data_IF_099594526045
#
_entry.id   IF_099594526045
#
_cell.length_a   1.000
_cell.length_b   1.000
_cell.length_c   1.000
_cell.angle_alpha   90.00
_cell.angle_beta   90.00
_cell.angle_gamma   90.00
#
_symmetry.space_group_name_H-M   'P 1'
#
loop_
_entity.id
_entity.type
_entity.pdbx_description
1 polymer ?
#
# COMPACT_ATOMS: atom_id res chain seq x y z
N UNK A 1 -13.95 -13.11 6.94
CA UNK A 1 -12.76 -13.67 7.90
C UNK A 1 -13.67 -13.28 9.60
N UNK A 2 -13.44 -14.47 10.46
CA UNK A 2 -14.06 -14.23 11.38
C UNK A 2 -13.37 -13.97 12.71
N UNK A 3 -13.45 -13.37 13.54
CA UNK A 3 -11.99 -12.53 14.94
C UNK A 3 -12.86 -13.59 16.23
N UNK A 4 -12.74 -14.13 16.53
CA UNK A 4 -12.31 -14.86 18.03
C UNK A 4 -11.75 -14.79 18.93
N UNK A 5 -11.90 -15.23 19.90
CA UNK A 5 -11.17 -14.79 21.47
C UNK A 5 -10.05 -15.67 21.61
N UNK A 6 -9.43 -16.24 20.69
CA UNK A 6 -8.19 -17.17 20.20
C UNK A 6 -7.32 -15.63 19.65
N UNK A 7 -7.76 -14.59 19.51
CA UNK A 7 -7.03 -13.89 19.19
C UNK A 7 -6.56 -12.83 20.33
N UNK A 8 -7.04 -12.88 21.56
CA UNK A 8 -6.49 -12.17 22.61
C UNK A 8 -5.04 -12.47 23.21
N UNK A 9 -4.78 -11.56 23.80
CA UNK A 9 -3.28 -11.99 24.59
C UNK A 9 -3.42 -13.10 25.58
N UNK A 10 -2.65 -14.47 25.55
CA UNK A 10 -1.83 -14.55 25.39
C UNK A 10 -1.83 -14.97 23.97
N UNK A 11 -1.12 -14.78 22.74
CA UNK A 11 -1.50 -15.35 21.45
C UNK A 11 -0.65 -17.09 21.06
N UNK A 12 -1.45 -17.41 20.95
CA UNK A 12 -0.93 -19.00 20.68
C UNK A 12 -1.29 -19.21 19.14
N UNK A 13 -0.60 -20.83 18.86
CA UNK A 13 -1.05 -21.60 17.40
C UNK A 13 -0.90 -19.89 16.33
N UNK A 14 -1.76 -20.01 15.34
CA UNK A 14 -1.79 -19.28 14.03
C UNK A 14 -1.72 -17.64 14.52
N UNK A 15 -2.68 -17.52 15.59
CA UNK A 15 -2.53 -15.87 15.95
C UNK A 15 -1.05 -15.77 16.32
N UNK A 16 -0.46 -16.13 17.08
CA UNK A 16 0.77 -16.07 17.12
C UNK A 16 1.82 -15.85 16.27
N UNK A 17 1.79 -16.91 14.93
CA UNK A 17 2.39 -16.64 14.08
C UNK A 17 1.70 -15.43 13.07
N UNK A 18 0.92 -15.10 13.66
CA UNK A 18 0.09 -13.53 12.64
C UNK A 18 1.08 -12.34 13.15
N UNK A 19 0.96 -12.45 14.65
CA UNK A 19 1.58 -11.50 15.29
C UNK A 19 3.34 -11.19 15.08
N UNK A 20 3.78 -12.70 15.27
CA UNK A 20 5.35 -13.30 14.65
C UNK A 20 5.61 -12.11 13.02
N UNK A 21 4.60 -12.65 12.30
CA UNK A 21 4.69 -12.16 10.74
C UNK A 21 4.49 -10.86 10.31
N UNK A 22 3.63 -10.14 11.68
CA UNK A 22 3.45 -8.73 11.34
C UNK A 22 4.76 -7.99 12.46
N UNK A 23 5.68 -8.41 12.77
CA UNK A 23 6.49 -7.84 14.02
C UNK A 23 7.82 -7.87 12.84
N UNK A 24 7.87 -9.06 11.97
CA UNK A 24 8.60 -8.93 10.89
C UNK A 24 8.06 -8.07 9.67
N UNK A 25 7.49 -7.84 9.61
CA UNK A 25 6.93 -6.95 8.54
C UNK A 25 7.19 -5.64 8.55
N UNK A 26 7.11 -5.18 10.32
CA UNK A 26 7.30 -3.92 10.92
C UNK A 26 8.98 -3.45 10.85
N UNK A 27 9.82 -4.88 11.16
CA UNK A 27 11.04 -4.92 10.52
C UNK A 27 11.92 -4.61 9.84
N UNK A 28 10.96 -4.99 8.36
CA UNK A 28 11.37 -4.69 6.70
C UNK A 28 10.73 -3.32 6.70
N UNK A 29 9.89 -2.56 7.51
CA UNK A 29 9.74 -1.22 7.74
C UNK A 29 10.82 -0.17 7.84
N UNK A 30 11.12 -0.39 9.36
CA UNK A 30 12.34 0.11 9.93
C UNK A 30 13.41 -0.31 8.93
N UNK A 31 13.82 -1.30 8.38
CA UNK A 31 15.35 -1.43 7.16
C UNK A 31 14.71 -0.53 6.17
N UNK A 32 13.42 -0.12 5.60
CA UNK A 32 13.08 0.57 4.38
C UNK A 32 13.34 2.35 5.25
N UNK A 33 13.16 2.70 6.29
CA UNK A 33 13.42 4.18 6.86
C UNK A 33 14.87 3.82 6.95
N UNK A 34 15.71 3.09 7.39
CA UNK A 34 17.64 3.03 7.73
C UNK A 34 18.10 3.12 6.07
N UNK A 35 17.18 2.71 4.97
CA UNK A 35 18.02 3.05 3.90
C UNK A 35 17.67 4.10 3.10
N UNK A 36 16.56 4.49 3.01
CA UNK A 36 15.79 6.38 3.02
C UNK A 36 16.85 7.10 3.85
N UNK A 37 17.48 7.19 5.06
CA UNK A 37 17.97 7.92 6.05
C UNK A 37 19.73 7.98 5.16
N UNK A 38 20.34 6.56 5.25
CA UNK A 38 21.58 6.28 4.91
C UNK A 38 21.94 6.71 3.18
N UNK A 39 20.87 6.94 2.13
CA UNK A 39 20.48 7.46 1.36
C UNK A 39 20.43 8.99 1.50
N UNK A 40 19.89 9.85 2.05
CA UNK A 40 19.54 10.61 2.41
C UNK A 40 21.41 11.27 2.87
N UNK A 41 22.03 10.74 3.61
CA UNK A 41 23.40 11.15 3.93
C UNK A 41 24.38 10.76 3.08
N UNK A 42 24.15 10.08 1.93
CA UNK A 42 24.87 9.81 0.54
C UNK A 42 24.98 11.54 -0.04
N UNK A 43 23.19 11.84 -0.20
CA UNK A 43 23.52 13.00 -0.99
C UNK A 43 23.62 14.50 -0.29
N UNK A 44 23.44 14.52 0.82
CA UNK A 44 23.54 15.48 1.57
C UNK A 44 24.56 15.19 2.99
N UNK A 45 26.20 14.89 2.57
CA UNK A 45 26.80 14.59 4.00
C UNK A 45 26.56 16.03 4.82
N UNK A 46 27.08 17.02 4.05
CA UNK A 46 26.81 18.63 5.14
C UNK A 46 25.54 18.88 5.87
N UNK A 47 23.91 18.09 5.67
CA UNK A 47 22.98 18.67 6.10
C UNK A 47 22.32 16.92 6.25
N UNK A 48 22.04 16.53 7.84
CA UNK A 48 21.22 15.57 7.87
C UNK A 48 19.76 15.67 8.24
N UNK A 49 19.38 16.82 8.49
CA UNK A 49 18.02 17.13 8.44
C UNK A 49 16.98 17.06 7.00
N UNK A 50 17.82 16.96 6.10
CA UNK A 50 17.25 16.70 4.77
C UNK A 50 16.80 15.04 4.64
N UNK A 51 17.78 14.19 5.14
CA UNK A 51 17.49 12.73 5.39
C UNK A 51 16.90 12.36 6.55
N UNK A 52 16.48 13.18 7.81
CA UNK A 52 15.88 13.12 8.85
C UNK A 52 14.85 13.38 8.27
N UNK A 53 14.48 14.40 7.51
CA UNK A 53 12.74 14.69 7.12
C UNK A 53 12.34 14.12 5.80
N UNK A 54 13.20 13.30 4.94
CA UNK A 54 12.97 12.33 3.98
C UNK A 54 12.47 10.72 4.76
N UNK A 55 13.33 10.46 5.64
CA UNK A 55 12.92 9.52 6.44
C UNK A 55 11.49 9.64 7.32
N UNK A 56 11.11 10.75 8.16
CA UNK A 56 10.19 11.35 8.54
C UNK A 56 8.78 11.29 7.80
N UNK A 57 8.85 11.82 6.31
CA UNK A 57 7.63 11.60 5.62
C UNK A 57 7.67 10.10 5.27
N UNK A 58 8.25 9.32 5.29
CA UNK A 58 7.34 7.63 5.04
C UNK A 58 7.26 7.23 6.18
N UNK A 59 8.47 7.32 7.31
CA UNK A 59 7.72 7.00 8.63
C UNK A 59 6.33 7.36 9.44
N UNK A 60 5.63 8.87 8.81
CA UNK A 60 4.73 9.41 9.61
C UNK A 60 3.75 9.39 7.78
N UNK A 61 4.07 8.40 6.78
CA UNK A 61 2.80 8.03 5.96
C UNK A 61 1.66 7.38 6.35
N UNK A 62 0.65 7.47 6.83
CA UNK A 62 -0.17 6.41 7.13
C UNK A 62 -0.25 5.07 6.56
N UNK A 63 -0.58 5.46 5.28
CA UNK A 63 -0.50 4.03 4.14
C UNK A 63 0.90 3.11 4.54
N UNK A 64 2.14 3.87 4.46
CA UNK A 64 3.04 3.00 4.83
C UNK A 64 3.33 2.19 6.40
N UNK A 65 2.68 3.03 7.48
CA UNK A 65 2.39 2.42 8.54
C UNK A 65 1.52 1.13 8.55
N UNK A 66 0.46 1.38 7.87
CA UNK A 66 -0.51 -0.20 7.65
C UNK A 66 -0.30 -0.60 7.30
N UNK A 67 0.47 -0.56 6.18
CA UNK A 67 1.39 -1.84 4.93
C UNK A 67 2.30 -2.88 5.79
N UNK A 68 3.10 -2.26 6.39
CA UNK A 68 4.00 -2.52 7.53
C UNK A 68 3.26 -3.41 8.66
N UNK A 69 2.33 -2.87 8.85
CA UNK A 69 1.53 -3.64 10.27
C UNK A 69 0.88 -4.70 9.54
N UNK A 70 0.56 -4.90 8.36
CA UNK A 70 -0.19 -6.34 7.62
C UNK A 70 0.44 -6.98 7.02
N UNK A 71 0.38 -8.52 6.96
CA UNK A 71 0.94 -9.58 6.83
C UNK A 71 0.72 -9.34 5.19
N UNK A 72 1.90 -8.86 4.35
CA UNK A 72 1.95 -8.88 2.74
C UNK A 72 3.32 -8.99 2.32
N UNK A 73 3.69 -9.19 1.13
CA UNK A 73 4.36 -9.13 0.13
C UNK A 73 5.18 -8.04 0.13
N UNK A 74 4.50 -6.88 0.20
CA UNK A 74 4.51 -5.66 -0.39
C UNK A 74 5.86 -5.01 0.45
N UNK A 75 5.50 -5.09 1.96
CA UNK A 75 6.87 -4.74 2.71
C UNK A 75 7.95 -5.01 2.35
N UNK A 76 8.23 -6.72 2.26
CA UNK A 76 9.56 -6.89 1.92
C UNK A 76 10.02 -6.55 0.13
N UNK A 77 9.12 -6.09 -0.20
CA UNK A 77 9.66 -5.59 -1.85
C UNK A 77 9.89 -4.31 -1.79
N UNK A 78 9.07 -3.50 -1.30
CA UNK A 78 9.49 -1.76 -0.55
C UNK A 78 11.35 -1.90 0.14
N UNK A 79 11.33 -2.72 1.12
CA UNK A 79 12.70 -3.11 1.80
C UNK A 79 13.49 -3.57 0.51
N UNK A 80 13.30 -4.57 0.23
CA UNK A 80 14.53 -4.85 -0.80
C UNK A 80 14.88 -3.49 -2.27
N UNK A 81 13.63 -3.40 -2.70
CA UNK A 81 13.75 -2.18 -3.47
C UNK A 81 14.80 -1.05 -3.18
N UNK A 82 14.18 -0.77 -2.01
CA UNK A 82 14.94 0.34 -1.16
C UNK A 82 16.59 0.10 -0.90
N UNK A 83 16.90 -0.81 -0.31
CA UNK A 83 18.12 -1.39 -0.06
C UNK A 83 18.96 -1.57 -1.51
N UNK A 84 18.49 -2.27 -2.55
CA UNK A 84 19.04 -2.00 -3.84
C UNK A 84 19.17 -0.72 -4.12
N UNK A 85 18.46 0.44 -4.29
CA UNK A 85 18.86 1.38 -4.54
C UNK A 85 20.09 2.42 -3.50
N UNK A 86 19.43 1.93 -2.16
CA UNK A 86 20.65 2.56 -1.73
C UNK A 86 22.33 1.87 -2.07
N UNK A 87 22.54 0.64 -1.90
CA UNK A 87 23.42 -0.39 -2.70
C UNK A 87 23.76 0.43 -3.51
N UNK A 88 23.00 0.73 -4.72
CA UNK A 88 23.95 1.72 -5.85
C UNK A 88 24.22 2.75 -5.54
N UNK A 89 23.72 3.62 -4.65
CA UNK A 89 24.26 4.91 -3.96
C UNK A 89 25.40 4.70 -3.59
N UNK A 90 25.88 3.94 -2.68
CA UNK A 90 26.88 2.93 -2.06
C UNK A 90 28.20 2.74 -3.33
N UNK A 91 27.57 2.57 -4.61
CA UNK A 91 28.41 1.93 -5.41
C UNK A 91 29.20 3.07 -6.22
N UNK A 92 27.93 4.44 -6.51
CA UNK A 92 27.97 5.15 -7.18
C UNK A 92 29.24 6.13 -6.47
N UNK A 93 29.28 6.59 -5.20
CA UNK A 93 29.97 7.34 -4.34
C UNK A 93 31.47 6.90 -3.97
N UNK A 94 32.32 5.12 -4.37
CA UNK A 94 32.72 4.86 -3.81
C UNK A 94 33.97 4.78 -5.50
N UNK A 95 34.81 5.04 -4.48
CA UNK A 95 36.01 5.53 -5.90
C UNK A 95 36.86 3.42 -6.46
N UNK A 96 36.15 2.75 -5.98
CA UNK A 96 36.40 1.12 -6.36
C UNK A 96 35.60 0.45 -5.78
N UNK A 97 34.40 -0.05 -6.92
CA UNK A 97 33.75 -1.54 -6.78
C UNK A 97 34.57 -2.79 -6.25
N UNK A 98 33.61 -3.16 -5.23
CA UNK A 98 34.11 -4.42 -4.71
C UNK A 98 33.75 -5.52 -4.70
N UNK A 99 34.12 -6.77 -5.57
CA UNK A 99 32.97 -8.18 -5.29
C UNK A 99 32.00 -8.02 -4.77
N UNK A 100 32.43 -8.10 -3.30
CA UNK A 100 31.04 -8.45 -2.27
C UNK A 100 30.26 -7.19 -2.50
N UNK A 101 30.12 -6.25 -3.62
CA UNK A 101 29.68 -5.26 -3.53
C UNK A 101 28.44 -5.23 -4.34
N UNK A 102 29.04 -6.33 -5.65
CA UNK A 102 28.14 -6.64 -6.53
C UNK A 102 27.31 -8.06 -6.42
N UNK A 103 27.95 -8.67 -5.20
CA UNK A 103 27.38 -10.20 -5.07
C UNK A 103 26.16 -9.50 -4.33
N UNK A 104 26.25 -8.12 -3.28
CA UNK A 104 25.23 -9.07 -2.08
C UNK A 104 24.22 -7.94 -3.23
N UNK A 105 24.44 -6.95 -3.98
CA UNK A 105 23.23 -6.10 -5.09
C UNK A 105 22.57 -7.46 -5.65
N UNK A 106 23.10 -8.44 -6.40
CA UNK A 106 23.07 -9.46 -7.21
C UNK A 106 21.65 -10.07 -6.09
N UNK A 107 22.33 -10.65 -4.71
CA UNK A 107 21.57 -11.06 -4.22
C UNK A 107 19.79 -10.46 -3.54
N UNK A 108 20.21 -9.59 -3.52
CA UNK A 108 19.59 -7.94 -3.33
C UNK A 108 17.89 -8.35 -4.29
N UNK A 109 18.96 -8.29 -5.33
CA UNK A 109 17.32 -7.83 -6.93
C UNK A 109 16.95 -9.84 -6.70
N UNK A 110 17.63 -10.22 -6.85
CA UNK A 110 17.72 -11.73 -6.45
C UNK A 110 16.14 -12.68 -5.29
N UNK A 111 16.47 -11.76 -4.44
CA UNK A 111 15.37 -11.88 -3.19
C UNK A 111 14.29 -10.78 -3.93
N UNK A 112 14.30 -9.90 -4.22
CA UNK A 112 12.76 -9.13 -4.79
C UNK A 112 12.21 -9.73 -5.59
N UNK A 113 13.25 -10.31 -7.17
CA UNK A 113 12.49 -11.26 -8.12
C UNK A 113 11.29 -12.12 -7.52
N UNK A 114 11.91 -12.68 -6.49
CA UNK A 114 11.36 -13.87 -5.63
C UNK A 114 10.23 -13.60 -4.84
N UNK A 115 10.41 -12.59 -4.14
CA UNK A 115 9.05 -11.52 -3.61
C UNK A 115 7.58 -11.30 -4.51
N UNK A 116 8.54 -10.64 -5.52
CA UNK A 116 7.35 -9.90 -6.84
C UNK A 116 8.07 -10.02 -8.04
N UNK A 117 7.64 -10.59 -9.32
CA UNK A 117 8.10 -10.53 -10.61
C UNK A 117 8.56 -8.89 -10.97
N UNK A 118 7.57 -7.98 -10.46
CA UNK A 118 8.37 -6.67 -10.84
C UNK A 118 9.86 -6.41 -10.07
N UNK A 119 10.35 -6.95 -9.11
CA UNK A 119 11.78 -7.03 -9.00
C UNK A 119 12.87 -7.26 -9.91
N UNK A 120 12.39 -7.43 -11.34
CA UNK A 120 13.07 -7.84 -12.65
C UNK A 120 13.57 -6.43 -12.71
N UNK A 121 12.64 -5.49 -13.21
CA UNK A 121 13.07 -4.26 -12.91
C UNK A 121 14.30 -3.64 -12.47
N UNK A 122 14.47 -3.71 -11.37
CA UNK A 122 15.58 -3.73 -10.50
C UNK A 122 17.06 -3.96 -11.21
N UNK A 123 17.29 -5.72 -11.53
CA UNK A 123 18.15 -5.40 -12.37
C UNK A 123 18.64 -4.68 -13.66
N UNK A 124 17.48 -4.30 -14.43
CA UNK A 124 17.38 -3.12 -15.50
C UNK A 124 18.27 -2.27 -14.64
N UNK A 125 17.70 -1.28 -14.02
CA UNK A 125 18.09 -0.33 -13.23
C UNK A 125 19.13 -0.45 -12.76
N UNK A 126 19.92 -1.61 -11.91
CA UNK A 126 21.49 -1.87 -11.51
C UNK A 126 22.48 -1.87 -12.92
N UNK A 127 21.91 -2.72 -13.85
CA UNK A 127 22.80 -2.86 -14.95
C UNK A 127 23.12 -1.92 -15.25
N UNK A 128 22.09 -0.88 -15.71
CA UNK A 128 21.79 1.29 -16.36
C UNK A 128 22.81 1.61 -15.31
N UNK A 129 22.71 1.68 -14.28
CA UNK A 129 23.78 2.59 -13.30
C UNK A 129 24.97 1.83 -13.34
N UNK A 130 25.49 0.35 -13.11
CA UNK A 130 26.70 0.25 -13.43
C UNK A 130 27.24 0.27 -14.58
N UNK A 131 26.85 1.10 -15.98
CA UNK A 131 27.44 1.06 -17.45
C UNK A 131 27.57 2.46 -16.69
N UNK A 132 26.55 3.35 -16.48
CA UNK A 132 26.97 4.90 -16.63
C UNK A 132 27.78 5.13 -15.48
N UNK A 133 27.93 4.52 -14.57
CA UNK A 133 29.27 4.43 -13.69
C UNK A 133 30.26 4.36 -13.58
N UNK A 134 30.66 3.06 -15.14
CA UNK A 134 31.74 3.38 -15.98
C UNK A 134 32.20 4.42 -17.24
N UNK A 135 31.00 5.01 -17.41
CA UNK A 135 31.11 6.24 -18.27
C UNK A 135 31.60 7.97 -17.17
N UNK A 136 31.02 7.35 -16.55
CA UNK A 136 31.05 8.94 -15.45
C UNK A 136 32.58 8.54 -14.88
N UNK A 137 33.06 7.77 -15.13
CA UNK A 137 34.51 8.06 -14.61
C UNK A 137 35.54 8.02 -15.58
N UNK A 138 35.93 9.71 -15.96
CA UNK A 138 37.00 9.76 -16.78
C UNK A 138 38.14 8.75 -17.48
N UNK A 139 38.32 8.77 -18.46
CA UNK A 139 39.10 7.67 -19.25
C UNK A 139 40.43 7.15 -18.29
N UNK A 140 41.08 7.76 -17.58
CA UNK A 140 42.21 7.74 -16.80
C UNK A 140 42.18 6.32 -16.20
N UNK A 141 40.98 5.77 -16.13
CA UNK A 141 40.83 4.03 -15.74
C UNK A 141 40.34 3.50 -16.92
N UNK A 142 41.48 3.05 -17.59
CA UNK A 142 40.87 1.87 -18.41
C UNK A 142 40.88 0.67 -18.23
N UNK A 143 39.64 0.48 -17.57
CA UNK A 143 38.71 -0.60 -17.05
C UNK A 143 39.04 -1.68 -18.28
N UNK A 144 40.14 -2.50 -18.23
CA UNK A 144 40.12 -3.61 -19.16
C UNK A 144 38.45 -4.54 -18.99
N UNK A 145 38.74 -4.89 -20.95
CA UNK A 145 37.04 -5.03 -21.12
C UNK A 145 36.45 -6.55 -20.05
N UNK A 146 37.86 -7.26 -19.67
CA UNK A 146 37.25 -8.61 -18.77
C UNK A 146 37.54 -7.98 -17.19
N UNK A 147 37.64 -6.56 -16.99
CA UNK A 147 37.07 -6.27 -15.44
C UNK A 147 35.49 -6.10 -15.51
N UNK A 148 35.07 -5.23 -16.48
CA UNK A 148 33.80 -5.12 -16.95
C UNK A 148 32.82 -6.31 -16.90
N UNK A 149 33.09 -6.90 -17.49
CA UNK A 149 32.65 -8.86 -17.97
C UNK A 149 32.28 -9.30 -16.23
N UNK A 150 33.61 -9.22 -15.78
CA UNK A 150 33.72 -9.70 -14.22
C UNK A 150 32.65 -9.26 -13.27
N UNK A 151 32.53 -7.93 -13.41
CA UNK A 151 31.36 -7.23 -12.85
C UNK A 151 30.07 -7.50 -13.25
N UNK A 152 29.71 -7.58 -14.16
CA UNK A 152 28.28 -7.70 -14.93
C UNK A 152 27.72 -9.45 -13.98
N UNK A 153 28.83 -9.76 -14.37
CA UNK A 153 29.10 -11.70 -13.84
C UNK A 153 28.90 -11.64 -12.26
N UNK A 154 29.36 -10.87 -11.40
CA UNK A 154 29.33 -10.83 -10.60
C UNK A 154 28.11 -10.39 -9.78
N UNK A 155 27.37 -9.32 -10.67
CA UNK A 155 26.03 -9.15 -9.81
C UNK A 155 24.88 -9.94 -10.70
N UNK A 156 25.07 -10.91 -11.96
CA UNK A 156 23.96 -11.75 -12.18
C UNK A 156 23.89 -13.21 -11.99
N UNK A 157 25.01 -14.11 -11.44
CA UNK A 157 25.41 -14.51 -11.06
C UNK A 157 24.42 -14.86 -10.23
N UNK A 158 24.35 -13.93 -8.86
CA UNK A 158 22.89 -14.74 -7.81
C UNK A 158 21.95 -14.47 -8.34
N UNK A 159 21.72 -13.67 -9.08
CA UNK A 159 20.28 -13.17 -9.87
C UNK A 159 19.55 -14.44 -10.55
N UNK A 160 20.51 -15.06 -11.33
CA UNK A 160 20.16 -16.62 -11.81
C UNK A 160 20.32 -17.83 -10.55
N UNK A 161 21.25 -18.00 -9.86
CA UNK A 161 21.85 -19.13 -9.06
C UNK A 161 20.26 -18.77 -7.64
N UNK A 162 19.70 -17.77 -7.28
CA UNK A 162 18.71 -17.81 -6.62
C UNK A 162 17.20 -17.66 -7.22
N UNK A 163 17.44 -16.68 -8.13
CA UNK A 163 15.71 -16.77 -8.64
C UNK A 163 15.53 -17.69 -10.17
N UNK A 164 16.67 -17.69 -10.94
CA UNK A 164 16.65 -19.01 -12.05
C UNK A 164 15.64 -19.98 -12.12
N UNK A 165 15.52 -21.36 -11.11
CA UNK A 165 14.40 -21.57 -10.98
C UNK A 165 13.63 -21.49 -11.38
N UNK A 166 12.92 -20.43 -10.58
CA UNK A 166 11.41 -20.05 -10.88
C UNK A 166 11.28 -19.73 -11.91
N UNK A 167 11.50 -19.23 -12.86
CA UNK A 167 11.65 -18.58 -14.03
C UNK A 167 11.98 -20.05 -14.91
N UNK A 168 12.47 -20.91 -14.77
CA UNK A 168 12.81 -22.17 -15.54
C UNK A 168 11.05 -22.97 -15.00
N UNK A 169 10.69 -23.18 -13.66
CA UNK A 169 9.64 -23.60 -13.19
C UNK A 169 8.74 -23.13 -14.05
N UNK A 170 8.18 -21.76 -14.43
CA UNK A 170 7.40 -21.49 -15.13
C UNK A 170 6.81 -21.34 -16.32
N UNK A 171 8.36 -21.24 -17.08
CA UNK A 171 8.99 -22.22 -18.88
C UNK A 171 8.46 -23.58 -18.69
N UNK A 172 8.42 -24.22 -17.63
CA UNK A 172 8.04 -25.79 -17.49
C UNK A 172 6.54 -25.88 -17.59
N UNK A 173 6.13 -25.49 -16.89
CA UNK A 173 4.78 -25.50 -16.44
C UNK A 173 3.62 -24.67 -17.37
N UNK A 174 4.26 -22.96 -17.85
CA UNK A 174 2.99 -22.03 -18.36
C UNK A 174 3.30 -21.80 -19.99
N UNK A 175 4.91 -22.56 -20.21
CA UNK A 175 5.53 -22.09 -21.73
C UNK A 175 5.81 -20.18 -21.27
N UNK A 176 5.93 -19.67 -20.37
CA UNK A 176 5.78 -18.49 -19.79
C UNK A 176 6.82 -17.91 -18.86
N UNK A 177 8.06 -17.72 -19.15
CA UNK A 177 8.96 -17.21 -17.61
C UNK A 177 8.55 -16.17 -16.75
N UNK A 178 7.71 -15.40 -17.12
CA UNK A 178 7.34 -14.67 -16.12
C UNK A 178 5.63 -14.94 -15.58
N UNK A 179 5.00 -15.98 -15.81
CA UNK A 179 3.78 -16.47 -15.55
C UNK A 179 2.94 -15.33 -15.38
N UNK A 180 3.40 -14.47 -16.55
CA UNK A 180 2.34 -12.83 -16.39
C UNK A 180 1.17 -13.29 -16.95
N UNK A 181 0.71 -14.10 -17.89
CA UNK A 181 -0.42 -14.51 -18.79
C UNK A 181 -1.00 -15.31 -17.76
N UNK A 182 -0.51 -15.91 -16.26
CA UNK A 182 -1.41 -16.91 -16.08
C UNK A 182 -1.79 -15.81 -14.87
N UNK A 183 -1.16 -14.76 -14.34
CA UNK A 183 -1.84 -14.08 -13.91
C UNK A 183 -2.80 -12.96 -14.42
N UNK A 184 -3.07 -12.52 -15.61
CA UNK A 184 -4.05 -12.30 -16.15
C UNK A 184 -5.50 -12.93 -16.05
N UNK A 185 -5.05 -14.27 -16.68
CA UNK A 185 -6.15 -15.49 -16.75
C UNK A 185 -6.79 -14.78 -14.91
N UNK A 186 -5.60 -15.53 -14.11
CA UNK A 186 -6.82 -15.22 -12.75
C UNK A 186 -7.33 -14.33 -12.12
N UNK A 187 -6.55 -12.68 -13.00
CA UNK A 187 -6.89 -11.63 -12.33
C UNK A 187 -8.99 -11.21 -13.12
N UNK A 188 -9.48 -12.48 -14.50
CA UNK A 188 -10.25 -12.26 -14.91
C UNK A 188 -10.35 -11.92 -16.05
N UNK A 189 -9.16 -12.40 -17.19
CA UNK A 189 -8.77 -11.95 -18.41
C UNK A 189 -8.36 -9.82 -17.87
N UNK A 190 -7.70 -10.07 -19.09
CA UNK A 190 -7.19 -8.88 -19.63
C UNK A 190 -8.34 -7.76 -19.94
N UNK A 191 -8.37 -6.69 -19.13
CA UNK A 191 -9.40 -5.17 -18.44
C UNK A 191 -9.63 -4.65 -19.94
N UNK A 192 -8.15 -4.53 -20.57
CA UNK A 192 -7.77 -3.96 -22.25
C UNK A 192 -8.45 -2.56 -21.60
N UNK A 193 -8.31 -1.86 -20.73
CA UNK A 193 -7.95 -0.06 -20.12
C UNK A 193 -7.51 0.39 -21.13
N UNK A 194 -7.96 1.50 -21.19
CA UNK A 194 -7.35 2.55 -21.92
C UNK A 194 -6.87 3.45 -21.33
N UNK A 195 -5.80 4.41 -21.53
CA UNK A 195 -5.56 5.61 -20.98
C UNK A 195 -6.43 6.55 -19.82
N UNK A 196 -7.43 6.56 -20.98
CA UNK A 196 -8.27 7.68 -19.95
C UNK A 196 -8.97 7.26 -19.14
N UNK A 197 -9.64 5.50 -18.88
CA UNK A 197 -9.84 5.15 -18.09
C UNK A 197 -9.38 4.42 -16.88
N UNK A 198 -7.74 4.44 -17.07
CA UNK A 198 -7.15 4.86 -15.86
C UNK A 198 -6.71 6.31 -15.46
N UNK A 199 -7.04 7.14 -16.08
CA UNK A 199 -7.11 8.39 -15.72
C UNK A 199 -8.14 8.89 -14.83
N UNK A 200 -9.56 8.33 -14.83
CA UNK A 200 -10.59 7.91 -14.80
C UNK A 200 -10.56 7.50 -13.16
N UNK A 201 -9.37 6.41 -13.00
CA UNK A 201 -9.53 5.52 -11.78
C UNK A 201 -8.68 6.16 -10.56
N UNK A 202 -7.82 7.75 -11.21
CA UNK A 202 -6.72 8.40 -10.35
C UNK A 202 -6.62 8.49 -8.91
N UNK A 203 -8.28 9.15 -8.85
CA UNK A 203 -8.60 9.48 -7.47
C UNK A 203 -8.34 8.16 -6.23
N UNK A 204 -8.67 7.05 -6.58
CA UNK A 204 -8.66 5.62 -5.82
C UNK A 204 -7.09 5.37 -5.72
N UNK A 205 -6.54 5.77 -6.88
CA UNK A 205 -4.84 5.18 -6.86
C UNK A 205 -4.24 6.49 -6.10
N UNK A 206 -4.22 7.74 -5.68
CA UNK A 206 -4.22 8.67 -4.87
C UNK A 206 -4.30 9.00 -3.66
N UNK A 207 -5.63 8.55 -3.52
CA UNK A 207 -5.82 8.56 -2.12
C UNK A 207 -5.20 7.59 -1.56
N UNK A 208 -5.69 6.39 -1.87
CA UNK A 208 -4.85 4.97 -1.30
C UNK A 208 -3.17 4.96 -1.47
N UNK A 209 -2.41 6.18 -2.12
CA UNK A 209 -1.46 6.50 -1.65
C UNK A 209 -0.93 6.83 -0.81
N UNK A 210 -1.66 7.64 0.43
CA UNK A 210 -1.49 8.39 1.35
C UNK A 210 -2.37 7.57 2.85
N UNK A 211 -3.86 7.37 2.54
CA UNK A 211 -4.32 6.74 3.40
C UNK A 211 -5.56 6.03 2.85
N UNK A 212 -5.95 4.67 2.64
CA UNK A 212 -6.77 3.75 2.20
C UNK A 212 -6.77 1.84 3.24
N UNK A 213 -7.62 2.16 4.12
CA UNK A 213 -6.94 0.72 4.95
C UNK A 213 -7.98 -0.65 4.78
N UNK A 214 -7.71 -1.04 5.43
CA UNK A 214 -8.65 -2.28 5.41
C UNK A 214 -8.39 -2.77 3.94
N UNK A 215 -9.23 -3.30 3.32
CA UNK A 215 -9.36 -4.08 1.34
C UNK A 215 -10.22 -2.66 0.75
N UNK A 216 -9.39 -1.30 0.54
CA UNK A 216 -9.85 -0.23 0.36
C UNK A 216 -10.93 0.65 0.51
N UNK A 217 -11.58 0.19 1.67
CA UNK A 217 -13.02 0.31 2.66
C UNK A 217 -13.08 1.14 3.83
N UNK A 218 -11.98 1.38 4.21
CA UNK A 218 -11.79 2.32 5.41
C UNK A 218 -11.04 3.90 4.62
N UNK A 219 -11.57 4.66 5.09
CA UNK A 219 -11.28 6.26 4.88
C UNK A 219 -11.25 7.43 5.96
N UNK A 220 -9.68 7.86 5.67
CA UNK A 220 -10.13 8.74 7.32
C UNK A 220 -11.00 10.12 6.78
N UNK A 221 -10.72 10.84 7.83
CA UNK A 221 -11.45 12.35 7.14
C UNK A 221 -10.53 12.88 6.10
N UNK A 222 -11.49 13.97 5.62
CA UNK A 222 -10.75 14.32 3.94
C UNK A 222 -9.48 15.52 4.08
N UNK A 223 -9.36 15.99 5.52
CA UNK A 223 -7.95 17.02 5.73
C UNK A 223 -6.70 16.19 6.00
N UNK A 224 -6.71 15.00 6.20
CA UNK A 224 -5.69 13.49 5.81
C UNK A 224 -4.98 13.89 4.98
N UNK A 225 -5.37 14.04 3.41
CA UNK A 225 -5.74 13.99 2.42
C UNK A 225 -5.05 15.28 1.61
N UNK A 226 -5.80 16.38 2.22
CA UNK A 226 -5.73 18.03 1.78
C UNK A 226 -4.32 17.63 2.58
N UNK A 227 -3.68 17.92 3.82
CA UNK A 227 -2.19 17.56 4.23
C UNK A 227 -1.34 17.07 3.17
N UNK A 228 -1.12 15.98 2.81
CA UNK A 228 -0.69 15.18 2.06
C UNK A 228 -0.54 15.85 0.65
N UNK A 229 -1.79 16.30 0.33
CA UNK A 229 -1.54 17.35 -1.28
C UNK A 229 -0.78 18.41 -1.01
N UNK A 230 -0.58 19.17 0.53
CA UNK A 230 -0.32 20.20 0.28
C UNK A 230 1.45 19.54 1.00
N UNK A 231 1.36 18.99 1.01
CA UNK A 231 3.22 18.48 1.21
C UNK A 231 3.78 18.13 -0.19
N UNK A 232 3.15 17.51 -0.83
CA UNK A 232 3.75 17.18 -2.02
C UNK A 232 3.48 18.49 -3.37
N UNK A 233 2.79 19.50 -2.96
CA UNK A 233 2.76 20.66 -4.13
C UNK A 233 3.73 21.79 -3.20
N UNK A 234 3.92 22.14 -2.34
CA UNK A 234 5.28 22.13 -1.43
C UNK A 234 6.46 22.05 -2.03
N UNK A 235 6.51 20.77 -2.26
CA UNK A 235 7.82 20.09 -2.29
C UNK A 235 7.94 19.94 -3.97
N UNK A 236 7.05 19.96 -4.65
CA UNK A 236 6.93 20.17 -6.38
C UNK A 236 7.17 21.65 -6.62
N UNK A 237 6.70 22.66 -5.60
CA UNK A 237 6.97 23.94 -6.01
C UNK A 237 8.64 24.33 -5.99
N UNK A 238 9.28 23.67 -4.46
CA UNK A 238 10.31 24.00 -4.32
C UNK A 238 11.67 23.34 -5.00
N UNK A 239 11.17 22.12 -5.51
CA UNK A 239 11.60 20.99 -6.66
C UNK A 239 11.45 22.25 -7.80
N UNK A 240 10.93 22.56 -8.40
CA UNK A 240 10.61 23.61 -9.77
C UNK A 240 11.07 24.77 -9.83
N UNK A 241 11.54 25.20 -8.12
CA UNK A 241 12.32 26.68 -8.69
C UNK A 241 13.63 26.45 -8.17
N UNK A 242 14.05 25.18 -7.84
CA UNK A 242 15.68 24.35 -8.11
C UNK A 242 15.46 24.83 -9.76
N UNK A 243 15.25 23.94 -9.77
CA UNK A 243 14.83 23.92 -11.96
C UNK A 243 15.04 24.68 -13.01
N UNK A 244 14.18 26.00 -12.57
CA UNK A 244 14.17 26.97 -12.56
C UNK A 244 15.91 27.99 -12.83
N UNK A 245 16.15 27.85 -11.66
CA UNK A 245 17.21 28.70 -11.45
C UNK A 245 18.57 28.01 -11.95
N UNK A 246 18.41 26.44 -12.36
CA UNK A 246 19.52 25.55 -12.84
C UNK A 246 19.85 25.90 -14.27
N UNK A 247 18.18 26.38 -15.55
CA UNK A 247 18.28 26.56 -16.50
C UNK A 247 18.97 27.66 -16.81
N UNK A 248 19.12 28.54 -15.83
CA UNK A 248 20.08 29.71 -15.97
C UNK A 248 21.47 29.69 -15.63
N UNK A 249 22.00 28.34 -15.27
CA UNK A 249 23.79 28.15 -15.50
C UNK A 249 23.84 27.37 -16.89
N UNK A 250 25.47 28.21 -16.95
CA UNK A 250 26.48 27.26 -17.93
C UNK A 250 25.99 25.87 -18.36
N UNK A 251 26.37 25.76 -19.87
CA UNK A 251 26.34 24.15 -20.33
C UNK A 251 27.23 23.34 -19.47
N UNK A 252 28.19 23.70 -19.28
CA UNK A 252 29.79 23.09 -17.90
C UNK A 252 29.16 22.42 -16.69
N UNK A 253 27.49 23.17 -16.45
CA UNK A 253 26.99 22.34 -15.26
C UNK A 253 26.18 21.15 -15.24
N UNK A 254 25.56 21.18 -16.42
CA UNK A 254 24.59 20.20 -17.66
C UNK A 254 25.62 19.04 -17.38
N UNK A 255 26.84 19.10 -17.86
CA UNK A 255 27.54 17.52 -17.72
C UNK A 255 27.82 17.20 -16.06
N UNK A 256 27.74 17.88 -15.10
CA UNK A 256 27.86 17.54 -13.56
C UNK A 256 26.65 16.60 -13.05
N UNK A 257 25.46 17.22 -13.97
CA UNK A 257 23.99 17.00 -13.85
C UNK A 257 24.13 15.07 -14.05
N UNK A 258 24.79 14.87 -15.04
CA UNK A 258 24.54 13.44 -15.73
C UNK A 258 25.78 12.55 -14.85
N UNK A 259 26.45 13.22 -13.93
CA UNK A 259 27.13 12.70 -12.98
C UNK A 259 26.78 12.44 -11.79
N UNK A 260 25.82 13.33 -11.13
CA UNK A 260 24.75 12.81 -10.20
C UNK A 260 23.65 11.39 -10.33
N UNK A 261 23.70 10.89 -9.25
CA UNK A 261 22.59 10.09 -9.16
C UNK A 261 21.11 10.42 -9.20
N UNK A 262 20.81 11.63 -9.69
CA UNK A 262 19.41 12.24 -9.91
C UNK A 262 18.81 11.60 -10.97
N UNK A 263 19.39 11.74 -12.22
CA UNK A 263 19.06 11.05 -12.86
C UNK A 263 18.38 9.75 -13.44
N UNK A 264 19.17 8.52 -12.73
CA UNK A 264 18.81 6.71 -12.33
C UNK A 264 18.34 7.24 -11.50
N UNK A 265 18.22 7.86 -10.50
CA UNK A 265 16.56 7.98 -9.58
C UNK A 265 15.53 7.76 -9.94
N UNK A 266 15.15 9.31 -10.94
CA UNK A 266 14.20 9.21 -11.64
C UNK A 266 13.81 8.49 -12.74
N UNK A 267 14.81 7.44 -13.24
CA UNK A 267 14.40 6.57 -13.71
C UNK A 267 13.74 5.47 -13.56
N UNK A 268 14.56 5.01 -12.22
CA UNK A 268 13.43 4.18 -11.59
C UNK A 268 12.15 4.57 -11.63
N UNK A 269 11.70 5.78 -10.74
CA UNK A 269 10.48 6.32 -10.47
C UNK A 269 9.56 6.19 -11.45
N UNK A 270 10.00 6.50 -12.64
CA UNK A 270 10.00 6.29 -14.22
C UNK A 270 9.41 4.82 -14.77
N UNK A 271 10.35 3.85 -14.32
CA UNK A 271 9.79 2.27 -14.75
C UNK A 271 9.02 2.02 -14.18
N UNK A 272 8.74 2.03 -12.61
CA UNK A 272 7.77 1.96 -11.52
C UNK A 272 6.49 2.45 -12.17
N UNK A 273 6.64 3.40 -12.45
CA UNK A 273 5.39 4.15 -13.59
C UNK A 273 4.76 3.57 -14.38
N UNK A 274 5.78 3.05 -15.34
CA UNK A 274 5.07 2.61 -16.53
C UNK A 274 4.60 1.21 -16.38
N UNK A 275 5.42 0.52 -15.51
CA UNK A 275 5.21 -0.92 -14.87
C UNK A 275 3.59 -1.49 -14.03
N UNK A 276 3.39 0.24 -13.15
CA UNK A 276 2.15 0.01 -12.70
C UNK A 276 1.39 0.57 -13.66
N UNK A 277 1.32 1.32 -14.60
CA UNK A 277 0.67 1.88 -15.55
C UNK A 277 0.28 0.57 -16.73
N UNK A 278 1.23 0.09 -16.96
CA UNK A 278 0.98 -1.66 -17.55
C UNK A 278 0.16 -2.46 -17.08
N UNK A 279 0.23 -2.47 -15.72
CA UNK A 279 -0.32 -3.83 -14.64
C UNK A 279 -1.97 -2.94 -14.38
N UNK A 280 -2.18 -1.86 -14.54
CA UNK A 280 -3.68 -1.42 -14.34
C UNK A 280 -4.06 -1.27 -15.46
N UNK A 281 -3.92 -1.40 -16.85
CA UNK A 281 -4.30 -1.71 -18.08
C UNK A 281 -4.60 -3.23 -18.50
N UNK A 282 -3.94 -3.68 -17.55
CA UNK A 282 -4.32 -5.21 -17.48
C UNK A 282 -5.11 -6.07 -16.54
N UNK A 283 -4.85 -5.38 -15.67
CA UNK A 283 -5.71 -6.24 -13.99
C UNK A 283 -6.08 -5.21 -13.39
N UNK A 284 -6.70 -5.53 -12.36
CA UNK A 284 -7.60 -4.23 -11.02
C UNK A 284 -6.90 -4.08 -10.13
N UNK A 285 -5.92 -3.20 -10.50
CA UNK A 285 -4.70 -2.80 -9.72
C UNK A 285 -4.91 -0.90 -9.45
N UNK A 286 -6.00 -0.57 -9.03
CA UNK A 286 -6.22 0.83 -8.67
C UNK A 286 -5.79 0.94 -7.11
N UNK A 287 -4.73 1.09 -6.63
CA UNK A 287 -3.93 0.80 -5.45
C UNK A 287 -2.39 1.99 -5.36
N UNK A 288 -2.57 2.82 -4.85
CA UNK A 288 -1.40 3.68 -4.68
C UNK A 288 -0.38 2.99 -4.01
N UNK A 289 -0.46 1.81 -3.31
CA UNK A 289 0.74 1.20 -2.41
C UNK A 289 1.51 0.00 -3.63
N UNK A 290 1.44 0.38 -4.92
CA UNK A 290 2.17 -0.52 -5.82
C UNK A 290 3.29 0.86 -6.48
N UNK A 291 2.99 1.85 -5.89
CA UNK A 291 4.14 2.74 -6.43
C UNK A 291 5.27 2.97 -5.23
N UNK A 292 5.12 2.42 -3.93
CA UNK A 292 6.33 1.89 -2.70
C UNK A 292 7.10 1.91 -3.37
N UNK A 293 7.94 0.92 -4.15
CA UNK A 293 8.89 0.37 -4.46
C UNK A 293 9.77 1.90 -4.71
N UNK A 294 9.04 2.55 -5.45
CA UNK A 294 9.39 3.65 -5.66
C UNK A 294 10.08 5.01 -4.35
N UNK A 295 9.60 4.20 -3.00
CA UNK A 295 9.27 5.45 -2.24
C UNK A 295 10.50 5.96 -1.54
N UNK A 296 11.73 5.65 -1.84
CA UNK A 296 12.77 5.91 -1.45
C UNK A 296 13.02 7.28 -1.96
N UNK A 297 13.14 7.17 -4.06
CA UNK A 297 13.78 8.40 -4.59
C UNK A 297 12.48 9.40 -4.16
N UNK A 298 11.20 9.10 -4.07
CA UNK A 298 10.05 10.03 -3.52
C UNK A 298 10.68 11.00 -2.58
N UNK A 299 10.69 10.23 -1.79
CA UNK A 299 10.94 10.41 -0.66
C UNK A 299 12.29 11.78 0.34
N UNK A 300 13.69 11.64 -0.50
CA UNK A 300 14.85 12.24 -1.19
C UNK A 300 14.16 13.23 -1.79
N UNK A 301 13.37 13.58 -2.93
CA UNK A 301 12.80 14.64 -3.90
C UNK A 301 11.43 15.20 -3.02
N UNK A 302 11.29 14.77 -2.45
CA UNK A 302 10.05 15.62 -1.69
C UNK A 302 11.03 16.47 -0.19
N UNK A 303 11.89 15.99 0.45
CA UNK A 303 12.54 16.58 1.10
C UNK A 303 13.37 17.40 0.72
N UNK A 304 14.24 17.00 -0.71
CA UNK A 304 14.64 18.09 -0.80
C UNK A 304 13.90 19.22 -1.83
N UNK A 305 12.99 19.01 -2.02
CA UNK A 305 11.88 20.26 -2.33
C UNK A 305 11.65 21.11 -1.19
N UNK A 306 10.95 20.27 -0.30
CA UNK A 306 10.75 21.48 0.68
C UNK A 306 12.05 21.85 1.69
N UNK A 307 12.98 21.26 1.46
CA UNK A 307 13.98 22.24 1.78
C UNK A 307 14.57 23.88 1.55
N UNK A 308 13.99 23.81 0.15
CA UNK A 308 14.31 24.69 -1.32
C UNK A 308 13.50 25.85 -0.82
N UNK A 309 12.31 25.96 -0.10
CA UNK A 309 11.25 26.57 0.05
C UNK A 309 11.64 27.72 1.39
N UNK A 310 11.62 29.15 0.72
CA UNK A 310 12.07 30.16 1.69
C UNK A 310 11.90 29.99 3.32
N UNK A 311 11.29 29.65 3.74
CA UNK A 311 10.80 29.80 5.53
C UNK A 311 11.17 28.23 5.67
N UNK A 312 12.42 28.16 6.70
CA UNK A 312 12.96 26.96 6.78
C UNK A 312 11.89 25.69 8.73
N UNK A 313 10.61 27.18 8.72
CA UNK A 313 9.64 26.36 9.13
C UNK A 313 8.83 24.84 8.16
N UNK A 314 8.77 25.59 7.01
CA UNK A 314 7.98 24.36 6.43
C UNK A 314 8.72 22.99 6.10
N UNK A 315 9.72 22.47 6.40
CA UNK A 315 9.90 21.33 6.61
C UNK A 315 9.28 20.89 7.83
N UNK A 316 9.53 21.12 9.11
CA UNK A 316 9.14 20.95 10.52
C UNK A 316 7.67 20.91 10.12
N UNK A 317 7.04 22.18 9.94
CA UNK A 317 5.21 21.85 9.95
C UNK A 317 4.99 20.64 9.08
N UNK A 318 5.54 20.28 7.66
CA UNK A 318 5.18 18.99 7.32
C UNK A 318 5.52 17.70 7.73
N UNK A 319 6.25 17.54 8.58
CA UNK A 319 6.25 16.33 9.28
C UNK A 319 5.42 16.27 10.83
N UNK A 320 5.54 17.42 11.16
CA UNK A 320 4.19 17.09 11.82
C UNK A 320 2.95 17.24 11.96
N UNK A 321 2.83 18.00 10.49
CA UNK A 321 1.21 17.68 10.46
C UNK A 321 0.99 16.13 9.52
N UNK A 322 2.22 15.56 8.77
CA UNK A 322 2.37 14.08 8.54
C UNK A 322 2.47 13.26 9.52
N UNK A 323 2.38 13.74 10.51
CA UNK A 323 2.99 12.87 11.94
C UNK A 323 1.27 12.47 12.50
N UNK A 324 0.77 14.22 12.66
CA UNK A 324 -0.91 14.14 12.74
C UNK A 324 -1.81 13.12 12.06
N UNK A 325 -1.54 13.10 11.16
CA UNK A 325 -2.32 12.07 9.96
C UNK A 325 -2.14 10.59 10.23
N UNK A 326 -0.97 10.43 10.54
CA UNK A 326 -0.85 8.59 11.14
C UNK A 326 -1.57 8.36 12.64
N UNK A 327 -0.84 9.50 13.39
CA UNK A 327 -1.98 9.14 15.31
C UNK A 327 -3.11 9.20 14.67
N UNK A 328 -3.52 10.55 14.01
CA UNK A 328 -5.38 10.16 13.71
C UNK A 328 -5.70 9.11 13.46
N UNK A 329 -5.62 8.50 12.48
CA UNK A 329 -5.34 7.13 11.98
C UNK A 329 -5.51 5.78 12.24
N UNK A 330 -4.34 6.17 13.34
CA UNK A 330 -3.92 4.72 14.67
C UNK A 330 -4.67 4.99 15.40
N UNK A 331 -5.18 5.69 16.21
CA UNK A 331 -6.11 6.06 17.38
C UNK A 331 -8.05 6.53 17.37
N UNK A 332 -8.18 6.38 15.78
CA UNK A 332 -9.72 7.16 15.44
C UNK A 332 -10.04 6.55 14.35
N UNK A 333 -9.49 6.32 13.66
CA UNK A 333 -9.99 6.16 12.04
C UNK A 333 -9.81 4.46 12.08
N UNK A 334 -8.94 3.78 12.37
CA UNK A 334 -8.72 2.21 12.58
C UNK A 334 -9.85 1.76 13.37
N UNK A 335 -9.60 2.21 14.54
CA UNK A 335 -10.42 1.63 16.03
C UNK A 335 -12.00 1.66 15.90
N UNK A 336 -12.09 3.27 15.57
CA UNK A 336 -13.40 3.21 15.21
C UNK A 336 -14.07 2.40 14.03
N UNK A 337 -13.65 1.56 12.68
CA UNK A 337 -13.70 1.34 11.61
C UNK A 337 -13.88 -0.26 11.90
N UNK A 338 -13.34 -1.00 13.26
CA UNK A 338 -13.02 -2.25 13.24
C UNK A 338 -14.02 -2.37 14.90
N UNK A 339 -14.63 -1.24 15.64
CA UNK A 339 -15.18 -1.20 16.53
C UNK A 339 -16.22 -2.34 16.78
N UNK A 340 -16.52 -3.20 18.10
CA UNK A 340 -17.72 -4.44 18.15
C UNK A 340 -18.99 -3.24 18.08
N UNK A 341 -19.83 -4.60 17.70
CA UNK A 341 -21.36 -3.65 17.77
C UNK A 341 -21.58 -3.42 19.03
N UNK A 342 -22.72 -2.62 19.46
CA UNK A 342 -23.33 -2.00 20.46
C UNK A 342 -24.03 -3.14 21.35
N UNK A 343 -23.91 -3.51 22.45
CA UNK A 343 -24.60 -4.51 23.05
C UNK A 343 -26.21 -3.26 23.59
N UNK A 344 -27.23 -3.70 23.71
CA UNK A 344 -28.02 -3.18 24.30
C UNK A 344 -29.20 -3.77 25.06
N UNK A 345 -30.00 -3.76 25.61
CA UNK A 345 -31.19 -4.39 26.17
C UNK A 345 -32.56 -3.94 25.37
N UNK A 346 -33.43 -4.93 25.29
CA UNK A 346 -35.12 -4.39 24.78
C UNK A 346 -35.09 -3.53 25.08
N UNK A 347 -35.67 -3.32 25.96
CA UNK A 347 -35.96 -1.90 26.21
C UNK A 347 -35.30 -0.11 26.06
N UNK A 348 -34.19 -0.54 25.47
CA UNK A 348 -33.15 0.28 24.64
C UNK A 348 -33.33 0.56 23.29
N UNK A 349 -34.45 -0.66 22.74
CA UNK A 349 -34.49 -0.71 21.43
C UNK A 349 -35.39 0.67 21.46
N UNK A 350 -35.20 1.54 20.12
CA UNK A 350 -35.81 2.74 19.77
C UNK A 350 -37.18 2.51 19.42
N UNK A 351 -38.23 3.25 19.78
CA UNK A 351 -39.59 2.91 19.26
C UNK A 351 -40.14 3.54 17.59
N UNK A 352 -39.20 4.08 17.25
CA UNK A 352 -38.84 3.69 15.64
C UNK A 352 -38.69 2.55 14.92
N UNK A 353 -37.70 1.63 15.50
CA UNK A 353 -37.79 0.43 14.75
C UNK A 353 -38.97 -0.62 14.98
N UNK A 354 -39.05 -0.99 13.96
CA UNK A 354 -39.75 -1.99 13.23
C UNK A 354 -39.94 -3.44 14.19
N UNK A 355 -40.30 -4.09 15.08
CA UNK A 355 -40.38 -5.11 15.50
C UNK A 355 -40.98 -6.25 14.47
N UNK A 356 -40.26 -7.31 14.58
CA UNK A 356 -39.88 -8.29 14.32
C UNK A 356 -40.28 -9.66 14.61
N UNK A 357 -39.13 -10.02 15.64
CA UNK A 357 -39.27 -11.40 16.38
C UNK A 357 -39.42 -12.70 15.35
N UNK A 358 -38.47 -12.56 14.54
CA UNK A 358 -38.33 -13.85 13.61
C UNK A 358 -37.20 -14.43 13.82
N UNK A 359 -37.99 -15.89 14.01
CA UNK A 359 -36.89 -16.92 14.33
C UNK A 359 -35.90 -17.39 13.25
N UNK A 360 -35.07 -17.12 13.67
CA UNK A 360 -33.55 -17.68 13.05
C UNK A 360 -33.32 -18.52 13.29
N UNK A 361 -32.10 -19.95 11.84
CA UNK A 361 -31.51 -20.65 11.64
C UNK A 361 -30.62 -20.72 13.81
N UNK A 362 -30.16 -21.76 13.73
CA UNK A 362 -29.20 -21.53 14.97
C UNK A 362 -29.50 -21.11 16.71
N UNK A 363 -30.93 -20.89 16.49
CA UNK A 363 -31.48 -20.09 18.04
C UNK A 363 -30.95 -18.14 17.97
N UNK A 364 -30.81 -17.88 16.65
CA UNK A 364 -30.80 -16.75 16.63
C UNK A 364 -32.17 -16.05 16.27
N UNK A 365 -32.52 -14.72 16.80
CA UNK A 365 -33.96 -13.92 16.62
C UNK A 365 -33.48 -12.88 16.06
N UNK A 366 -33.89 -12.59 14.69
CA UNK A 366 -34.49 -11.20 14.59
C UNK A 366 -35.30 -10.12 15.08
N UNK A 367 -34.98 -9.52 16.31
CA UNK A 367 -36.02 -8.67 17.18
C UNK A 367 -36.19 -7.47 16.36
N UNK A 368 -35.84 -6.44 15.97
CA UNK A 368 -36.30 -5.66 14.99
C UNK A 368 -35.36 -5.20 14.10
N UNK A 369 -35.85 -4.53 12.95
CA UNK A 369 -35.24 -3.63 12.24
C UNK A 369 -35.43 -2.21 11.84
N UNK A 370 -34.41 -1.41 11.20
CA UNK A 370 -34.54 0.04 11.09
C UNK A 370 -34.01 0.30 10.01
N UNK A 371 -34.86 1.05 8.98
CA UNK A 371 -34.19 1.67 7.83
C UNK A 371 -34.10 3.48 8.31
N UNK A 372 -33.17 3.74 8.48
CA UNK A 372 -32.13 4.79 8.70
C UNK A 372 -32.53 6.20 8.10
N UNK A 373 -32.78 5.56 6.69
CA UNK A 373 -33.05 6.71 5.72
C UNK A 373 -34.40 6.26 4.63
N UNK A 374 -35.48 7.37 5.07
CA UNK A 374 -36.74 7.54 4.24
C UNK A 374 -36.56 6.84 2.94
N UNK A 375 -35.58 8.09 2.03
CA UNK A 375 -35.14 8.43 0.73
C UNK A 375 -33.68 7.78 0.28
N UNK A 376 -33.71 7.57 -0.32
CA UNK A 376 -32.27 7.26 -1.16
C UNK A 376 -32.07 6.95 -2.60
N UNK A 377 -30.71 7.98 -3.17
CA UNK A 377 -30.54 7.85 -4.69
C UNK A 377 -30.04 6.47 -4.95
N UNK A 378 -30.06 5.91 -6.28
CA UNK A 378 -29.10 4.71 -6.30
C UNK A 378 -27.68 5.27 -6.58
N UNK A 379 -26.77 4.03 -6.55
CA UNK A 379 -25.37 4.57 -6.12
C UNK A 379 -25.18 5.17 -4.18
N UNK A 380 -25.99 5.28 -3.61
CA UNK A 380 -26.40 5.70 -2.23
C UNK A 380 -26.12 4.81 -1.17
N UNK A 381 -25.42 5.05 -0.43
CA UNK A 381 -25.59 3.82 0.92
C UNK A 381 -26.42 3.93 1.61
N UNK A 382 -27.88 2.52 2.07
CA UNK A 382 -28.90 2.69 2.43
C UNK A 382 -28.18 1.94 3.59
N UNK A 383 -28.47 3.18 4.95
CA UNK A 383 -27.70 2.43 6.41
C UNK A 383 -29.38 1.28 6.90
N UNK A 384 -29.19 0.44 7.14
CA UNK A 384 -29.71 -0.37 7.98
C UNK A 384 -29.16 -0.78 9.42
N UNK A 385 -30.15 -0.78 10.41
CA UNK A 385 -30.19 -0.99 11.52
C UNK A 385 -30.79 -2.42 12.42
N UNK A 386 -29.77 -3.47 12.64
CA UNK A 386 -30.61 -5.07 12.47
C UNK A 386 -30.52 -5.11 14.27
N UNK A 387 -31.19 -5.44 14.89
CA UNK A 387 -31.58 -5.91 16.18
C UNK A 387 -31.21 -7.71 16.33
N UNK A 388 -30.48 -7.69 17.21
CA UNK A 388 -30.42 -9.55 16.88
C UNK A 388 -30.08 -10.03 18.46
N UNK A 389 -30.74 -11.64 18.61
CA UNK A 389 -30.48 -11.82 19.81
C UNK A 389 -30.60 -13.39 19.69
N UNK A 390 -29.28 -14.13 20.79
CA UNK A 390 -29.41 -15.25 20.66
C UNK A 390 -29.69 -16.00 21.44
N UNK A 391 -30.16 -17.16 21.69
CA UNK A 391 -31.32 -17.38 22.71
C UNK A 391 -30.58 -18.15 23.83
N UNK A 392 -29.59 -19.27 22.90
CA UNK A 392 -28.80 -20.01 23.12
C UNK A 392 -27.36 -19.87 22.97
N UNK A 393 -26.34 -20.68 23.52
CA UNK A 393 -24.81 -20.46 23.13
C UNK A 393 -24.85 -21.28 21.60
N UNK A 394 -24.41 -20.24 20.88
CA UNK A 394 -24.04 -20.81 19.22
C UNK A 394 -22.08 -21.68 19.61
N UNK A 395 -22.12 -22.85 18.76
CA UNK A 395 -20.71 -23.27 18.45
C UNK A 395 -20.53 -23.05 17.17
N UNK A 396 -21.02 -22.37 16.20
CA UNK A 396 -20.88 -22.20 15.00
C UNK A 396 -21.32 -20.57 14.66
N UNK A 397 -20.36 -20.13 13.77
CA UNK A 397 -20.81 -18.76 13.64
C UNK A 397 -21.73 -18.57 11.89
N UNK A 398 -22.78 -18.41 11.95
CA UNK A 398 -23.36 -18.44 10.80
C UNK A 398 -23.50 -17.01 10.20
N UNK A 399 -23.74 -17.39 8.91
CA UNK A 399 -23.43 -16.56 8.28
C UNK A 399 -25.10 -15.67 7.86
N UNK A 400 -24.66 -14.53 7.67
CA UNK A 400 -26.23 -13.55 7.16
C UNK A 400 -26.12 -13.28 5.97
N UNK A 401 -27.87 -13.14 4.96
CA UNK A 401 -27.57 -12.63 3.65
C UNK A 401 -28.29 -11.75 4.06
N UNK A 402 -28.50 -10.31 3.23
CA UNK A 402 -29.23 -9.29 3.73
C UNK A 402 -29.68 -9.28 1.85
N UNK A 403 -30.61 -9.14 1.80
CA UNK A 403 -31.09 -9.00 0.17
C UNK A 403 -31.98 -7.63 -0.01
N UNK A 404 -31.86 -6.51 -0.72
CA UNK A 404 -32.71 -5.51 -0.96
C UNK A 404 -33.52 -5.62 -2.15
N UNK A 405 -35.02 -5.46 -2.00
CA UNK A 405 -35.40 -6.06 -3.43
C UNK A 405 -36.38 -4.52 -3.60
N UNK A 406 -36.59 -4.31 -5.19
CA UNK A 406 -37.25 -3.53 -5.50
C UNK A 406 -38.55 -4.18 -5.86
N UNK A 407 -39.53 -3.21 -6.88
CA UNK A 407 -40.60 -3.34 -6.68
C UNK A 407 -40.99 -4.72 -7.63
N UNK A 408 -40.67 -5.22 -8.45
CA UNK A 408 -41.11 -6.46 -8.88
C UNK A 408 -40.02 -7.75 -8.11
N UNK A 409 -39.52 -7.97 -7.26
CA UNK A 409 -38.54 -8.66 -6.22
C UNK A 409 -36.96 -8.91 -6.81
N UNK A 410 -37.21 -7.95 -7.47
CA UNK A 410 -36.16 -8.19 -8.36
C UNK A 410 -34.88 -7.33 -7.26
N UNK A 411 -33.50 -8.17 -7.16
CA UNK A 411 -32.56 -8.00 -6.06
C UNK A 411 -31.91 -6.93 -6.21
N UNK A 412 -32.00 -6.22 -5.58
CA UNK A 412 -31.07 -4.36 -5.99
C UNK A 412 -29.65 -4.80 -5.24
N UNK A 413 -29.71 -5.10 -4.44
CA UNK A 413 -28.26 -5.57 -4.16
C UNK A 413 -28.30 -6.67 -2.95
N UNK A 414 -27.69 -7.38 -2.77
CA UNK A 414 -27.44 -8.04 -1.68
C UNK A 414 -25.69 -8.19 -0.56
N UNK A 415 -25.75 -8.08 0.52
CA UNK A 415 -24.71 -8.58 1.28
C UNK A 415 -24.65 -9.88 1.80
N UNK A 416 -23.80 -10.67 1.81
CA UNK A 416 -23.38 -11.99 2.51
C UNK A 416 -21.69 -11.52 3.73
N UNK A 417 -22.18 -11.81 4.62
CA UNK A 417 -21.01 -12.14 5.46
C UNK A 417 -21.85 -12.61 7.08
N UNK A 418 -20.59 -12.44 8.14
CA UNK A 418 -20.68 -12.41 9.40
C UNK A 418 -21.11 -11.27 10.26
N UNK A 419 -22.01 -11.75 11.38
CA UNK A 419 -22.39 -10.50 12.30
C UNK A 419 -21.67 -9.65 12.70
N UNK A 420 -21.78 -8.51 12.75
CA UNK A 420 -20.43 -7.79 13.45
C UNK A 420 -19.49 -7.57 12.13
N UNK A 421 -20.20 -8.00 10.83
CA UNK A 421 -18.58 -8.33 9.68
C UNK A 421 -17.54 -8.87 9.97
N UNK A 422 -17.84 -9.64 11.13
CA UNK A 422 -16.86 -11.23 11.33
C UNK A 422 -16.00 -10.33 12.59
N UNK A 423 -15.85 -9.09 12.87
CA UNK A 423 -15.39 -8.61 14.19
C UNK A 423 -16.13 -9.03 15.85
N UNK A 424 -17.12 -9.40 15.63
CA UNK A 424 -18.14 -9.77 16.48
C UNK A 424 -19.47 -10.93 16.22
N UNK A 425 -18.84 -12.15 15.60
CA UNK A 425 -19.57 -13.68 15.54
C UNK A 425 -20.78 -13.68 16.80
N UNK A 426 -21.58 -14.36 16.04
CA UNK A 426 -22.71 -14.90 17.39
C UNK A 426 -22.24 -15.95 18.48
N UNK A 427 -21.12 -16.48 18.03
CA UNK A 427 -20.52 -17.04 18.96
C UNK A 427 -20.08 -16.51 19.97
N UNK A 428 -20.11 -15.25 20.15
CA UNK A 428 -19.84 -14.07 21.44
C UNK A 428 -20.67 -13.74 21.79
N UNK A 429 -21.54 -14.09 21.51
CA UNK A 429 -23.14 -13.09 22.44
C UNK A 429 -23.27 -13.63 23.45
N UNK A 430 -23.30 -12.53 24.42
CA UNK A 430 -23.88 -12.80 25.95
C UNK A 430 -25.39 -12.85 25.37
N UNK A 431 -25.79 -13.94 26.45
CA UNK A 431 -26.91 -14.45 26.86
C UNK A 431 -27.82 -13.98 27.85
N UNK A 432 -29.66 -14.19 27.59
CA UNK A 432 -29.90 -13.43 27.86
C UNK A 432 -30.98 -12.38 27.12
N UNK A 433 -31.30 -11.39 27.78
CA UNK A 433 -32.05 -9.98 27.21
C UNK A 433 -31.07 -9.37 26.83
N UNK A 434 -29.66 -9.32 26.08
CA UNK A 434 -28.72 -8.91 25.43
C UNK A 434 -29.02 -9.00 23.90
N UNK A 435 -29.36 -7.19 23.27
CA UNK A 435 -29.95 -7.10 21.82
C UNK A 435 -28.13 -6.98 21.53
N UNK A 436 -27.70 -7.10 20.13
CA UNK A 436 -26.48 -6.71 19.26
C UNK A 436 -27.05 -5.94 18.41
N UNK A 437 -26.79 -4.70 18.27
CA UNK A 437 -27.05 -3.75 17.34
C UNK A 437 -26.13 -3.59 16.52
N UNK A 438 -26.27 -4.30 15.20
CA UNK A 438 -25.63 -4.34 14.07
C UNK A 438 -26.31 -3.43 12.70
N UNK A 439 -25.08 -2.40 11.99
CA UNK A 439 -25.66 -1.69 11.39
C UNK A 439 -24.39 -1.99 9.77
N UNK A 440 -25.34 -2.29 9.12
CA UNK A 440 -24.96 -3.18 7.84
C UNK A 440 -25.67 -1.73 6.69
N UNK A 441 -25.04 -2.03 5.44
CA UNK A 441 -24.96 -0.90 4.57
C UNK A 441 -25.38 -1.58 2.99
N UNK A 442 -26.48 -0.89 2.36
CA UNK A 442 -26.81 -1.72 1.28
C UNK A 442 -26.59 -0.52 0.27
N UNK A 443 -25.91 -1.01 -0.76
CA UNK A 443 -25.55 0.22 -2.25
C UNK A 443 -26.98 -0.19 -3.80
N UNK A 444 -28.26 0.47 -3.64
CA UNK A 444 -28.90 -0.17 -4.76
C UNK A 444 -28.14 0.47 -6.34
N UNK A 445 -27.74 -0.83 -7.05
CA UNK A 445 -27.66 -0.55 -8.61
C UNK A 445 -28.18 0.90 -8.93
N UNK A 446 -27.35 1.16 -10.22
CA UNK A 446 -27.53 2.62 -10.44
C UNK A 446 -28.92 2.19 -11.40
N UNK A 447 -28.99 0.87 -12.58
CA UNK A 447 -29.95 0.47 -13.34
C UNK A 447 -31.24 0.20 -12.94
N UNK A 448 -31.45 0.74 -11.25
CA UNK A 448 -33.08 0.31 -10.60
C UNK A 448 -33.83 1.26 -10.97
N UNK A 449 -34.81 1.37 -11.24
CA UNK A 449 -35.99 2.44 -11.31
C UNK A 449 -36.24 2.41 -9.81
N UNK A 450 -36.25 3.66 -9.53
CA UNK A 450 -36.39 4.43 -8.04
C UNK A 450 -38.06 4.05 -7.74
N UNK A 451 -38.62 3.73 -6.73
CA UNK A 451 -40.15 4.49 -6.27
C UNK A 451 -40.50 5.76 -6.71
N UNK A 452 -41.24 6.56 -7.19
CA UNK A 452 -41.60 7.71 -7.53
C UNK A 452 -42.83 7.98 -6.37
#
# INVERSE_FOLDING_TARGET
>A
FVHTTAENWPWHGYVLAAHLLRALNGLLGLGTLLFVYGSGRFLWPDSSTKAVLATALIAFLPQFTFLHGAINNDGLLICLSSATLWQLLRIWYKPLVKPRDLLLLGTTIALAILTKMTGLLLLVLAVMVIVLWWFSRQPSTDLKSSTRIKQLLLLILPVLLISGWLFWRNWTLYGDPTAANQFVILARGDRQYTLRQVWADMDRVWLSLFAVFGWMNVRPPTWVYGVWQGIVLAAAAGGGWVLARSRQRPLTVRSTFLQSPAPWLAAWVGLVLVAWLRFMMQTPADQGRLLFPAILPLALAAAHGLSQLRSRIIPWLAAILALSTTLTSLFFVVPQAYARPRIITTAEIPTTAHLLYEEMAEGLILVAGEANTAVSHPQQLVPFTLYWQATQPLTTAPTVVLKLFGRDQAVLDSQHGYHGRGLYPATLWPQGDAIIVEEVFLRPDAATAVPT
#
